data_IF_665860808526
#
_entry.id   IF_665860808526
#
_cell.length_a   1.000
_cell.length_b   1.000
_cell.length_c   1.000
_cell.angle_alpha   90.00
_cell.angle_beta   90.00
_cell.angle_gamma   90.00
#
_symmetry.space_group_name_H-M   'P 1'
#
loop_
_entity.id
_entity.type
_entity.pdbx_description
1 polymer ?
#
# COMPACT_ATOMS: atom_id res chain seq x y z
N UNK A 1 3.13 13.32 -19.32
CA UNK A 1 3.69 11.82 -18.44
C UNK A 1 2.34 11.15 -18.52
N UNK A 2 2.42 9.42 -19.49
CA UNK A 2 1.53 8.82 -19.22
C UNK A 2 0.75 8.50 -17.94
N UNK A 3 -0.85 8.55 -18.39
CA UNK A 3 -1.59 8.07 -16.93
C UNK A 3 -1.37 7.08 -16.35
N UNK A 4 -1.13 5.88 -17.31
CA UNK A 4 -0.79 4.12 -16.67
C UNK A 4 0.58 4.71 -16.05
N UNK A 5 1.55 5.57 -16.26
CA UNK A 5 3.08 5.30 -15.61
C UNK A 5 2.44 6.21 -14.52
N UNK A 6 1.43 7.13 -14.05
CA UNK A 6 1.63 7.89 -12.82
C UNK A 6 0.87 6.71 -11.83
N UNK A 7 0.07 5.66 -12.83
CA UNK A 7 -0.79 4.52 -11.34
C UNK A 7 0.49 3.84 -11.19
N UNK A 8 0.96 3.01 -11.84
CA UNK A 8 2.30 2.84 -11.77
C UNK A 8 3.73 3.55 -10.54
N UNK A 9 3.45 4.44 -10.81
CA UNK A 9 4.11 5.56 -9.48
C UNK A 9 3.81 5.26 -7.91
N UNK A 10 1.78 5.14 -8.48
CA UNK A 10 1.06 5.88 -7.32
C UNK A 10 1.41 4.18 -6.39
N UNK A 11 1.40 3.26 -7.68
CA UNK A 11 0.95 2.17 -6.92
C UNK A 11 2.66 1.57 -5.96
N UNK A 12 3.93 2.37 -6.95
CA UNK A 12 5.34 1.91 -6.32
C UNK A 12 5.27 2.85 -5.01
N UNK A 13 4.52 4.09 -5.21
CA UNK A 13 4.30 4.77 -3.35
C UNK A 13 3.89 3.91 -2.24
N UNK A 14 2.62 3.15 -2.88
CA UNK A 14 1.45 2.75 -2.14
C UNK A 14 2.46 1.68 -1.22
N UNK A 15 3.43 0.91 -2.30
CA UNK A 15 4.43 -0.57 -1.88
C UNK A 15 5.27 -0.10 -0.86
N UNK A 16 6.08 1.10 -1.43
CA UNK A 16 6.74 1.62 -0.98
C UNK A 16 6.44 1.91 1.15
N UNK A 17 5.25 2.45 1.33
CA UNK A 17 4.88 3.09 2.22
C UNK A 17 4.67 1.55 3.15
N UNK A 18 4.03 0.72 2.75
CA UNK A 18 3.62 -0.40 3.15
C UNK A 18 4.92 -1.51 3.58
N UNK A 19 6.23 -1.39 3.20
CA UNK A 19 7.44 -2.08 3.49
C UNK A 19 8.14 -1.08 4.24
N UNK A 20 8.35 0.40 4.51
CA UNK A 20 8.50 0.86 5.76
C UNK A 20 7.78 0.73 6.89
N UNK A 21 6.74 0.35 7.16
CA UNK A 21 5.75 0.21 8.10
C UNK A 21 6.35 -0.99 8.43
N UNK A 22 6.19 -2.19 7.70
CA UNK A 22 6.69 -3.87 7.53
C UNK A 22 8.07 -3.43 8.73
N UNK A 23 9.17 -2.79 8.09
CA UNK A 23 10.51 -2.56 8.31
C UNK A 23 10.69 -2.11 10.19
N UNK A 24 9.35 -0.92 10.22
CA UNK A 24 8.96 -0.56 11.83
C UNK A 24 8.40 -1.10 12.93
N UNK A 25 7.83 -2.39 12.00
CA UNK A 25 7.41 -3.30 13.14
C UNK A 25 8.05 -3.67 14.32
N UNK A 26 8.11 -3.93 15.60
CA UNK A 26 8.38 -4.70 16.51
C UNK A 26 8.41 -5.94 16.17
N UNK A 27 8.95 -6.98 15.83
CA UNK A 27 9.17 -8.49 15.46
C UNK A 27 9.58 -9.17 16.66
N UNK A 28 10.15 -8.41 18.25
CA UNK A 28 10.29 -9.00 18.99
C UNK A 28 8.65 -8.60 20.07
N UNK A 29 8.59 -7.73 19.35
CA UNK A 29 7.12 -7.96 20.29
C UNK A 29 5.86 -7.37 19.59
N UNK A 30 5.13 -8.54 19.20
CA UNK A 30 4.02 -8.18 18.06
C UNK A 30 3.08 -7.79 18.78
N UNK A 31 2.80 -7.41 20.35
CA UNK A 31 1.54 -6.92 20.63
C UNK A 31 1.23 -5.87 19.96
N UNK A 32 -0.46 -5.63 20.13
CA UNK A 32 -1.47 -4.95 19.80
C UNK A 32 -0.92 -3.44 20.19
N UNK A 33 -0.72 -2.77 21.37
CA UNK A 33 -0.01 -1.42 22.05
C UNK A 33 0.94 -1.58 21.73
N UNK A 34 1.61 -2.17 21.16
CA UNK A 34 3.32 -1.76 20.71
C UNK A 34 3.22 -0.94 19.29
N UNK A 35 2.36 -1.85 18.41
CA UNK A 35 2.69 -1.70 16.91
C UNK A 35 1.41 -1.39 16.38
N UNK A 36 0.30 -0.46 17.04
CA UNK A 36 -0.96 -0.20 16.60
C UNK A 36 -0.56 0.39 15.26
N UNK A 37 0.56 1.41 15.57
CA UNK A 37 0.86 2.27 14.47
C UNK A 37 0.93 1.54 12.94
N UNK A 38 2.09 0.84 12.86
CA UNK A 38 2.60 0.68 11.77
C UNK A 38 1.75 -0.65 11.30
N UNK A 39 0.79 -1.86 12.40
CA UNK A 39 -0.92 -1.90 11.87
C UNK A 39 -1.65 -1.60 10.82
N UNK A 40 -2.15 -0.19 11.56
CA UNK A 40 -3.05 0.51 11.17
C UNK A 40 -2.76 0.98 9.75
N UNK A 41 -1.17 1.44 9.14
CA UNK A 41 -0.29 2.06 8.37
C UNK A 41 -0.37 1.27 7.19
N UNK A 42 -0.31 0.18 7.70
CA UNK A 42 -0.13 -1.11 6.65
C UNK A 42 -1.25 -1.96 5.62
N UNK A 43 -2.38 -1.88 6.55
CA UNK A 43 -3.76 -1.53 6.81
C UNK A 43 -4.27 -0.52 5.85
N UNK A 44 -4.03 0.30 6.10
CA UNK A 44 -4.52 1.07 4.94
C UNK A 44 -3.65 1.47 3.42
N UNK A 45 -2.22 0.82 3.76
CA UNK A 45 -1.41 0.73 2.38
C UNK A 45 -2.19 0.09 1.33
N UNK A 46 -2.17 -0.95 2.44
CA UNK A 46 -2.83 -2.17 1.59
C UNK A 46 -4.56 -2.07 0.81
N UNK A 47 -4.87 -1.08 1.23
CA UNK A 47 -6.70 -0.60 0.83
C UNK A 47 -6.58 0.02 -0.36
N UNK A 48 -5.34 1.37 0.24
CA UNK A 48 -4.82 2.53 -0.90
C UNK A 48 -4.16 1.28 -2.71
N UNK A 49 -2.93 0.67 -1.78
CA UNK A 49 -2.87 -0.31 -2.85
C UNK A 49 -4.29 -0.90 -3.95
N UNK A 50 -4.92 -1.92 -3.27
CA UNK A 50 -5.86 -2.42 -3.69
C UNK A 50 -7.19 -1.45 -4.38
N UNK A 51 -7.24 -0.51 -4.07
CA UNK A 51 -7.71 0.62 -4.56
C UNK A 51 -7.17 0.71 -5.98
N UNK A 52 -5.78 1.08 -6.17
CA UNK A 52 -4.96 1.49 -7.20
C UNK A 52 -5.47 0.35 -8.16
N UNK A 53 -5.09 -0.87 -8.16
CA UNK A 53 -4.92 -1.80 -8.68
C UNK A 53 -5.85 -2.17 -9.31
N UNK A 54 -7.55 -1.79 -8.82
CA UNK A 54 -9.09 -2.29 -9.02
C UNK A 54 -9.19 -1.02 -10.20
N UNK A 55 -8.70 0.18 -9.72
CA UNK A 55 -9.26 1.08 -10.66
C UNK A 55 -8.04 0.78 -12.26
N UNK A 56 -6.67 0.59 -12.25
CA UNK A 56 -6.18 0.05 -13.43
C UNK A 56 -6.82 -0.80 -14.21
N UNK A 57 -7.15 -2.54 -13.44
CA UNK A 57 -7.99 -3.69 -13.97
C UNK A 57 -9.08 -2.97 -14.54
N UNK A 58 -9.80 -2.27 -13.63
CA UNK A 58 -11.17 -1.96 -14.58
C UNK A 58 -10.91 -1.19 -15.88
N UNK A 59 -9.91 -0.15 -15.52
CA UNK A 59 -9.66 0.66 -17.37
C UNK A 59 -9.05 -0.05 -18.47
N UNK A 60 -8.19 -1.11 -18.10
CA UNK A 60 -7.50 -2.07 -18.86
C UNK A 60 -8.70 -3.13 -19.45
N UNK A 61 -9.93 -3.14 -18.53
CA UNK A 61 -10.59 -3.72 -19.33
C UNK A 61 -12.40 -2.51 -20.43
N UNK A 62 -11.63 -1.32 -19.95
CA UNK A 62 -12.75 -0.63 -20.54
C UNK A 62 -12.06 -0.36 -22.42
N UNK A 63 -10.69 -0.64 -22.30
CA UNK A 63 -10.05 0.07 -23.58
C UNK A 63 -9.76 -1.43 -24.74
#
# INVERSE_FOLDING_TARGET
MDRNRRARIYLLIAFSIFFVNVFNLDFDNLSWEENKAPYINMIVAALVFIAIFLLIKKKQKDS
#
